data_IF_172326075751
#
_entry.id   IF_172326075751
#
_cell.length_a   1.000
_cell.length_b   1.000
_cell.length_c   1.000
_cell.angle_alpha   90.00
_cell.angle_beta   90.00
_cell.angle_gamma   90.00
#
_symmetry.space_group_name_H-M   'P 1'
#
loop_
_entity.id
_entity.type
_entity.pdbx_description
1 polymer ?
#
# COMPACT_ATOMS: atom_id res chain seq x y z
N UNK A 1 -2.45 -4.51 -8.42
CA UNK A 1 -2.43 -5.92 -8.15
C UNK A 1 -3.43 -5.84 -6.55
N UNK A 2 -4.83 -7.19 -6.89
CA UNK A 2 -5.55 -7.01 -5.93
C UNK A 2 -5.25 -8.04 -5.40
N UNK A 3 -5.84 -8.22 -3.68
CA UNK A 3 -5.37 -9.73 -2.51
C UNK A 3 -3.89 -10.44 -3.02
N UNK A 4 -4.36 -11.30 -3.49
CA UNK A 4 -2.97 -12.56 -4.06
C UNK A 4 -2.33 -11.82 -5.31
N UNK A 5 -2.85 -11.10 -6.08
CA UNK A 5 -1.75 -9.96 -6.91
C UNK A 5 -1.51 -9.37 -6.45
N UNK A 6 -1.74 -8.90 -5.43
CA UNK A 6 -0.47 -7.61 -4.29
C UNK A 6 0.57 -8.05 -3.65
N UNK A 7 0.50 -9.36 -3.64
CA UNK A 7 1.73 -10.19 -3.06
C UNK A 7 2.53 -10.22 -4.43
N UNK A 8 2.37 -10.15 -5.80
CA UNK A 8 3.16 -10.17 -6.44
C UNK A 8 4.10 -8.79 -6.90
N UNK A 9 2.79 -8.14 -7.20
CA UNK A 9 3.27 -6.46 -7.20
C UNK A 9 4.24 -6.19 -6.05
N UNK A 10 4.12 -6.70 -4.76
CA UNK A 10 4.89 -6.08 -3.91
C UNK A 10 6.34 -7.04 -4.26
N UNK A 11 6.33 -8.00 -4.71
CA UNK A 11 7.44 -9.21 -4.83
C UNK A 11 8.00 -8.42 -6.07
N UNK A 12 7.84 -8.27 -7.44
CA UNK A 12 8.55 -7.62 -8.63
C UNK A 12 8.48 -6.12 -8.25
N UNK A 13 8.14 -5.36 -7.39
CA UNK A 13 8.71 -4.03 -6.90
C UNK A 13 10.13 -3.96 -6.03
N UNK A 14 10.29 -4.87 -5.78
CA UNK A 14 11.21 -5.33 -5.08
C UNK A 14 12.68 -5.55 -5.79
N UNK A 15 12.13 -7.23 -6.70
CA UNK A 15 12.82 -7.57 -7.30
C UNK A 15 13.66 -7.03 -8.37
N UNK A 16 12.87 -5.94 -9.28
CA UNK A 16 12.74 -5.02 -10.15
C UNK A 16 13.11 -3.88 -10.34
N UNK A 17 13.77 -3.21 -11.18
CA UNK A 17 13.66 -1.81 -11.26
C UNK A 17 12.84 -0.84 -12.57
N UNK A 18 12.12 -1.77 -13.18
CA UNK A 18 11.40 -1.29 -14.32
C UNK A 18 10.33 -0.52 -14.12
N UNK A 19 9.58 -0.70 -12.83
CA UNK A 19 8.71 -0.24 -12.24
C UNK A 19 8.46 0.97 -11.77
N UNK A 20 7.68 1.90 -12.16
CA UNK A 20 7.64 3.83 -11.55
C UNK A 20 6.57 3.76 -10.08
N UNK A 21 5.59 2.55 -10.07
CA UNK A 21 4.90 2.62 -9.08
C UNK A 21 4.32 1.45 -9.05
N UNK A 22 3.32 0.94 -7.83
CA UNK A 22 2.52 -0.38 -7.61
C UNK A 22 1.79 0.36 -7.07
N UNK A 23 0.50 -0.42 -6.88
CA UNK A 23 -0.62 -0.45 -5.94
C UNK A 23 -0.83 -1.67 -5.78
N UNK A 24 -0.47 -2.62 -4.42
CA UNK A 24 -0.91 -3.09 -3.84
C UNK A 24 -2.39 -2.76 -2.41
N UNK A 25 -3.36 -3.52 -3.56
CA UNK A 25 -4.70 -3.19 -2.93
C UNK A 25 -5.32 -4.52 -1.89
N UNK A 26 -5.63 -4.38 -0.62
CA UNK A 26 -6.51 -5.36 -0.22
C UNK A 26 -5.43 -6.32 0.42
N UNK A 27 -4.11 -6.50 0.18
CA UNK A 27 -3.17 -7.16 0.86
C UNK A 27 -1.94 -6.20 0.84
N UNK A 28 -0.70 -6.41 1.66
CA UNK A 28 0.66 -6.04 2.49
C UNK A 28 1.60 -6.93 1.95
N UNK A 29 2.87 -6.88 1.76
CA UNK A 29 4.07 -7.42 2.24
C UNK A 29 4.09 -8.56 2.61
N UNK A 30 3.57 -9.46 2.87
CA UNK A 30 4.43 -10.53 3.73
C UNK A 30 5.62 -10.39 4.21
N UNK A 31 6.01 -11.27 5.73
CA UNK A 31 7.14 -10.74 6.09
C UNK A 31 8.59 -11.14 5.41
N UNK A 32 8.43 -12.20 4.70
CA UNK A 32 9.19 -13.02 3.82
C UNK A 32 9.58 -11.67 2.33
N UNK A 33 8.48 -11.06 2.23
CA UNK A 33 8.61 -10.04 0.90
C UNK A 33 9.45 -8.82 1.42
N UNK A 34 9.20 -8.70 2.75
CA UNK A 34 9.72 -7.19 3.49
C UNK A 34 11.03 -7.18 3.67
N UNK A 35 11.73 -8.49 3.65
CA UNK A 35 13.45 -8.99 3.68
C UNK A 35 14.11 -8.40 2.70
N UNK A 36 13.38 -8.68 1.32
CA UNK A 36 14.11 -8.33 0.42
C UNK A 36 14.05 -6.62 0.10
N UNK A 37 15.33 -6.32 -0.07
CA UNK A 37 15.82 -5.04 -0.67
C UNK A 37 15.85 -4.60 -1.62
N UNK A 38 14.67 -3.66 -2.08
CA UNK A 38 14.69 -3.28 -3.12
C UNK A 38 15.73 -3.01 -4.43
N UNK A 39 15.75 -3.29 -5.55
CA UNK A 39 16.69 -3.22 -6.49
C UNK A 39 16.34 -1.23 -7.13
N UNK A 40 15.75 -0.69 -6.85
CA UNK A 40 15.10 0.43 -7.34
C UNK A 40 14.08 1.46 -6.59
N UNK A 41 13.53 2.15 -6.58
CA UNK A 41 12.92 3.30 -6.10
C UNK A 41 11.72 3.58 -7.16
N UNK A 42 10.47 3.17 -5.86
CA UNK A 42 8.90 3.55 -7.28
C UNK A 42 8.06 4.23 -6.25
N UNK A 43 7.25 4.68 -6.68
CA UNK A 43 5.86 4.96 -5.70
C UNK A 43 4.84 4.20 -5.26
N UNK A 44 4.12 4.13 -4.33
CA UNK A 44 3.36 3.50 -3.36
C UNK A 44 2.19 3.67 -2.82
N UNK A 45 1.35 2.98 -3.53
CA UNK A 45 -0.10 3.28 -3.12
C UNK A 45 -0.90 2.28 -2.56
N UNK A 46 -0.83 1.81 -1.41
CA UNK A 46 -1.24 0.74 -0.52
C UNK A 46 -2.56 0.56 -0.09
N UNK A 47 -3.95 0.37 -0.18
CA UNK A 47 -5.12 0.40 0.44
C UNK A 47 -5.36 -1.06 1.39
N UNK A 48 -6.39 -0.95 2.40
CA UNK A 48 -6.51 -1.95 3.30
C UNK A 48 -7.67 -1.65 3.83
N UNK A 49 -8.30 -2.83 4.46
CA UNK A 49 -9.31 -2.41 5.02
C UNK A 49 -9.00 -3.51 6.85
N UNK A 50 -9.56 -1.98 7.64
CA UNK A 50 -9.28 -3.17 8.88
C UNK A 50 -10.18 -3.79 9.56
N UNK A 51 -11.21 -4.39 8.97
CA UNK A 51 -11.83 -5.96 9.31
C UNK A 51 -11.46 -6.86 8.28
N UNK A 52 -10.01 -6.70 7.75
CA UNK A 52 -10.02 -7.80 6.97
C UNK A 52 -9.45 -9.06 7.38
N UNK A 53 -10.39 -10.06 7.45
CA UNK A 53 -10.10 -11.27 8.42
C UNK A 53 -9.56 -12.12 7.43
N UNK A 54 -8.97 -12.24 6.17
CA UNK A 54 -8.11 -12.72 5.09
C UNK A 54 -6.72 -12.81 4.99
N UNK A 55 -6.46 -11.14 5.44
CA UNK A 55 -4.98 -10.45 5.36
C UNK A 55 -5.26 -9.31 6.54
N UNK A 56 -4.85 -9.93 7.77
CA UNK A 56 -4.88 -8.94 9.05
C UNK A 56 -4.35 -7.56 8.54
N UNK A 57 -4.53 -6.32 9.06
CA UNK A 57 -4.29 -5.06 8.78
C UNK A 57 -2.95 -5.30 9.73
N UNK A 58 -3.35 -6.18 10.94
CA UNK A 58 -1.91 -5.47 12.17
C UNK A 58 -1.23 -6.36 11.66
N UNK A 59 -1.17 -7.42 10.44
CA UNK A 59 -0.32 -8.73 10.38
C UNK A 59 -0.80 -9.86 11.30
N UNK A 60 0.25 -10.77 10.78
CA UNK A 60 0.03 -11.86 11.49
C UNK A 60 -0.09 -12.95 10.67
N UNK A 61 -0.71 -14.27 10.79
CA UNK A 61 -0.66 -15.35 10.09
C UNK A 61 -2.08 -14.94 9.50
N UNK A 62 -2.07 -14.97 8.55
CA UNK A 62 -3.45 -15.14 7.62
C UNK A 62 -4.04 -15.95 6.31
N UNK A 63 -4.40 -15.63 4.92
CA UNK A 63 -4.96 -16.77 4.69
C UNK A 63 -3.97 -17.62 3.59
N UNK A 64 -3.99 -19.03 3.71
CA UNK A 64 -2.83 -19.77 3.31
C UNK A 64 -1.68 -20.30 3.89
N UNK A 65 -1.80 -19.59 5.78
CA UNK A 65 -1.00 -19.53 6.65
C UNK A 65 0.15 -18.97 6.29
N UNK A 66 0.21 -17.73 5.85
CA UNK A 66 1.54 -16.66 5.07
C UNK A 66 0.98 -15.65 6.42
N UNK A 67 2.21 -15.73 6.71
CA UNK A 67 2.67 -14.62 7.57
C UNK A 67 2.70 -13.13 6.85
N UNK A 68 1.78 -12.18 6.83
CA UNK A 68 1.82 -10.35 6.76
C UNK A 68 2.60 -9.78 7.76
N UNK A 69 3.38 -8.90 7.36
CA UNK A 69 4.00 -7.33 7.65
C UNK A 69 2.39 -6.92 8.15
N UNK A 70 2.33 -5.84 9.28
CA UNK A 70 1.00 -4.93 9.43
C UNK A 70 1.06 -4.29 8.54
N UNK A 71 -0.14 -3.74 7.82
CA UNK A 71 -0.42 -2.91 6.65
C UNK A 71 0.47 -1.14 7.12
N UNK A 72 0.68 -1.35 8.05
CA UNK A 72 1.12 0.38 8.18
C UNK A 72 2.80 0.18 8.20
N UNK A 73 3.21 -1.27 9.12
CA UNK A 73 5.07 -1.93 8.69
C UNK A 73 5.22 -2.04 7.14
N UNK A 74 4.27 -2.87 6.45
CA UNK A 74 4.63 -2.92 4.60
C UNK A 74 5.14 -1.02 4.50
N UNK A 75 4.04 -0.24 4.54
CA UNK A 75 4.47 1.04 4.13
C UNK A 75 5.78 1.54 4.65
N UNK A 76 6.01 1.35 6.11
CA UNK A 76 7.09 1.82 7.05
C UNK A 76 8.65 1.47 5.56
N UNK A 77 8.11 -0.09 6.11
CA UNK A 77 9.40 -0.89 5.21
C UNK A 77 9.65 -0.29 3.41
N UNK A 78 8.88 0.24 2.96
CA UNK A 78 8.89 1.20 1.97
C UNK A 78 9.42 2.52 1.72
N UNK A 79 9.14 2.58 2.64
CA UNK A 79 9.22 4.20 2.78
C UNK A 79 10.61 4.37 4.03
N UNK A 80 11.24 3.33 4.27
CA UNK A 80 12.78 3.21 4.98
C UNK A 80 14.01 3.02 3.39
N UNK A 81 13.18 2.11 2.77
CA UNK A 81 14.20 2.09 1.94
C UNK A 81 14.55 2.56 0.62
N UNK A 82 13.31 3.45 0.83
CA UNK A 82 13.45 4.68 -0.52
C UNK A 82 13.53 5.95 0.23
N UNK A 83 14.29 6.08 1.34
CA UNK A 83 14.69 7.26 2.18
C UNK A 83 13.67 8.69 2.65
N UNK A 84 12.18 8.43 2.80
CA UNK A 84 11.57 8.95 2.80
C UNK A 84 11.68 9.50 4.66
N UNK A 85 11.13 10.74 4.46
CA UNK A 85 10.65 11.16 5.90
C UNK A 85 9.51 9.95 6.59
N UNK A 86 10.47 9.58 7.71
CA UNK A 86 9.48 8.12 8.70
C UNK A 86 8.85 9.12 9.41
N UNK A 87 8.38 10.49 9.65
CA UNK A 87 7.19 11.23 10.30
C UNK A 87 5.71 11.10 8.83
N UNK A 88 4.49 10.26 8.93
CA UNK A 88 4.01 10.52 7.72
C UNK A 88 3.11 11.58 8.01
N UNK A 89 2.49 12.18 6.82
CA UNK A 89 1.88 13.29 6.98
C UNK A 89 -0.06 12.37 7.58
N UNK A 90 -0.62 12.59 8.14
CA UNK A 90 -1.86 12.08 8.75
C UNK A 90 -3.17 12.92 7.89
N UNK A 91 -4.10 11.72 7.32
CA UNK A 91 -5.33 12.97 6.93
C UNK A 91 -6.83 11.67 7.59
N UNK A 92 -7.55 12.41 7.41
CA UNK A 92 -8.94 11.35 7.41
C UNK A 92 -9.53 11.63 6.44
N UNK A 93 -9.82 10.70 5.06
CA UNK A 93 -10.59 11.56 4.22
C UNK A 93 -12.37 10.56 4.58
N UNK A 94 -12.95 10.97 3.31
CA UNK A 94 -14.17 10.32 2.98
C UNK A 94 -14.41 9.66 1.54
N UNK A 95 -14.13 8.54 1.84
CA UNK A 95 -14.83 7.34 0.42
C UNK A 95 -16.14 6.96 0.20
N UNK A 96 -17.08 8.16 -0.46
CA UNK A 96 -18.39 8.05 0.02
C UNK A 96 -18.84 7.77 1.52
N UNK A 97 -19.11 6.66 2.10
CA UNK A 97 -19.89 6.18 3.32
C UNK A 97 -18.64 5.95 3.72
N UNK A 98 -17.60 5.67 3.82
CA UNK A 98 -16.58 4.88 4.17
C UNK A 98 -15.18 6.01 4.68
N UNK A 99 -15.12 6.26 6.31
CA UNK A 99 -13.99 6.99 6.59
C UNK A 99 -12.64 6.12 6.48
N UNK A 100 -11.49 6.98 5.74
CA UNK A 100 -10.59 6.37 5.84
C UNK A 100 -9.31 7.50 6.37
N UNK A 101 -8.50 6.46 6.80
CA UNK A 101 -6.84 7.20 7.16
C UNK A 101 -6.10 6.81 6.26
N UNK A 102 -5.59 8.12 5.88
CA UNK A 102 -4.64 8.35 4.95
C UNK A 102 -2.99 8.26 5.59
N UNK A 103 -2.40 8.19 5.14
CA UNK A 103 -0.87 8.56 5.44
C UNK A 103 0.33 8.10 4.44
N UNK A 104 0.38 9.34 4.31
CA UNK A 104 1.77 10.06 3.31
C UNK A 104 3.36 9.87 3.89
N UNK A 105 3.98 8.98 3.32
CA UNK A 105 5.62 9.48 3.72
C UNK A 105 6.55 9.78 2.42
N UNK A 106 6.58 11.38 2.74
CA UNK A 106 7.21 12.40 1.98
C UNK A 106 8.87 12.60 1.69
N UNK A 107 9.16 13.20 0.68
CA UNK A 107 10.55 13.01 0.51
C UNK A 107 11.02 11.97 0.05
N UNK A 108 10.83 10.90 -0.12
CA UNK A 108 11.43 10.10 -0.86
C UNK A 108 12.50 10.20 -2.10
N UNK A 109 13.36 9.12 -2.06
CA UNK A 109 14.63 9.70 -3.68
C UNK A 109 13.48 9.64 -4.66
N UNK A 110 13.92 10.33 -5.82
CA UNK A 110 13.78 10.23 -7.07
C UNK A 110 12.61 10.88 -7.34
N UNK A 111 11.71 12.14 -6.18
CA UNK A 111 10.33 12.53 -6.03
C UNK A 111 9.44 11.28 -5.63
N UNK A 112 9.79 9.54 -5.48
CA UNK A 112 8.62 9.38 -5.07
C UNK A 112 7.93 9.28 -3.79
N UNK A 113 6.47 8.45 -3.53
CA UNK A 113 6.01 8.95 -2.54
C UNK A 113 5.33 7.51 -2.05
N UNK A 114 5.34 7.01 -0.51
CA UNK A 114 4.55 6.22 -0.54
C UNK A 114 3.64 6.50 0.54
N UNK A 115 2.30 6.36 -0.31
CA UNK A 115 0.60 6.26 0.41
C UNK A 115 0.26 4.78 1.14
N UNK A 116 -0.07 4.69 2.27
CA UNK A 116 -1.11 3.33 2.94
C UNK A 116 -2.77 3.87 3.13
N UNK A 117 -3.31 3.65 2.86
CA UNK A 117 -4.68 4.17 3.85
C UNK A 117 -5.51 2.50 4.25
N UNK A 118 -6.00 3.07 5.00
CA UNK A 118 -6.78 2.35 6.24
C UNK A 118 -7.92 2.61 6.20
N UNK A 119 -8.91 1.64 5.25
CA UNK A 119 -10.55 1.77 5.21
C UNK A 119 -11.51 1.81 6.19
N UNK A 120 -12.07 1.96 7.42
CA UNK A 120 -12.69 1.33 8.61
C UNK A 120 -13.74 1.03 8.18
N UNK A 121 -14.27 -0.48 8.75
CA UNK A 121 -15.46 -0.95 8.59
C UNK A 121 -15.31 -1.81 7.30
N UNK A 122 -14.40 -1.74 6.56
CA UNK A 122 -14.10 -3.00 5.46
C UNK A 122 -13.21 -3.82 5.75
N UNK A 123 -13.66 -4.58 5.05
CA UNK A 123 -13.31 -6.36 4.92
C UNK A 123 -11.97 -6.94 3.72
N UNK A 124 -12.50 -7.44 3.36
CA UNK A 124 -11.59 -8.15 2.20
C UNK A 124 -11.87 -7.95 0.59
N UNK A 125 -12.23 -6.54 0.71
CA UNK A 125 -12.81 -5.56 -0.83
C UNK A 125 -12.22 -4.51 -1.34
N UNK A 126 -12.18 -4.08 -2.42
CA UNK A 126 -12.19 -2.67 -3.22
C UNK A 126 -12.99 -2.08 -3.66
N UNK A 127 -14.72 -2.41 -3.21
CA UNK A 127 -15.76 -2.35 -3.37
C UNK A 127 -16.02 -1.44 -2.05
N UNK A 128 -15.69 0.06 -1.68
CA UNK A 128 -15.64 1.11 -0.67
C UNK A 128 -16.86 1.81 -0.50
N UNK A 129 -17.31 1.93 -1.93
CA UNK A 129 -18.75 2.60 -2.27
C UNK A 129 -18.91 3.07 -4.11
N UNK A 130 -20.02 3.20 -4.40
CA UNK A 130 -20.54 3.11 -5.70
C UNK A 130 -19.75 5.14 -6.00
N UNK A 131 -19.45 5.78 -5.04
CA UNK A 131 -18.91 7.14 -5.81
C UNK A 131 -17.84 7.18 -5.73
N UNK A 132 -16.73 6.17 -5.75
CA UNK A 132 -15.24 6.17 -5.61
C UNK A 132 -14.65 5.55 -6.66
N UNK A 133 -14.41 5.87 -7.54
CA UNK A 133 -13.44 5.39 -8.42
C UNK A 133 -11.98 5.39 -8.00
N UNK A 134 -11.71 3.82 -7.25
CA UNK A 134 -10.05 3.49 -6.25
C UNK A 134 -9.12 3.31 -7.55
N UNK A 135 -9.54 3.58 -9.34
CA UNK A 135 -8.47 2.82 -10.15
C UNK A 135 -7.97 4.32 -10.72
N UNK A 136 -8.68 5.29 -10.48
CA UNK A 136 -8.66 7.35 -10.86
C UNK A 136 -7.62 7.30 -9.82
N UNK A 137 -8.24 7.24 -8.84
CA UNK A 137 -6.95 7.62 -7.58
C UNK A 137 -5.93 7.31 -7.49
N UNK A 138 -5.86 5.92 -8.24
CA UNK A 138 -4.23 5.33 -7.93
C UNK A 138 -3.54 5.93 -9.52
N UNK A 139 -4.26 6.16 -10.62
CA UNK A 139 -3.92 6.70 -11.84
C UNK A 139 -3.69 8.55 -11.42
N UNK A 140 -4.05 9.12 -11.12
CA UNK A 140 -3.95 10.31 -10.63
C UNK A 140 -2.44 10.80 -9.84
N UNK A 141 -2.20 9.53 -8.65
CA UNK A 141 -1.47 9.54 -8.32
C UNK A 141 -0.11 9.17 -8.86
N UNK A 142 0.18 8.39 -9.70
CA UNK A 142 0.94 7.83 -10.59
C UNK A 142 1.64 9.09 -11.05
N UNK A 143 0.37 9.70 -12.37
CA UNK A 143 0.65 10.71 -12.60
C UNK A 143 1.16 11.48 -12.04
N UNK A 144 0.72 12.43 -10.77
CA UNK A 144 1.58 13.17 -10.21
C UNK A 144 3.14 13.02 -10.11
N UNK A 145 3.72 11.93 -10.36
CA UNK A 145 4.72 11.51 -9.78
C UNK A 145 5.55 11.48 -10.98
N UNK A 146 5.43 11.51 -12.56
CA UNK A 146 5.69 11.40 -13.48
C UNK A 146 6.30 12.90 -13.68
N UNK A 147 7.89 12.39 -13.75
CA UNK A 147 8.67 14.01 -14.34
C UNK A 147 9.80 13.82 -15.55
#
# INVERSE_FOLDING_TARGET
GISNGSGIVNKIGKETFIFKGIAPLISQQTVDIGNIIPEGVLSVFQVNGDNDNLVPVNGGIGVANTNFMSASGSAENWALNFGCSMSPEEETLQWGSKTVNAFTFSGCLQNNEVKYFIVQDSGHTIQFDQDIDLFIQIWNFFKSREN
#
